data_IF_685897429785
#
_entry.id   IF_685897429785
#
_cell.length_a   1.000
_cell.length_b   1.000
_cell.length_c   1.000
_cell.angle_alpha   90.00
_cell.angle_beta   90.00
_cell.angle_gamma   90.00
#
_symmetry.space_group_name_H-M   'P 1'
#
loop_
_entity.id
_entity.type
_entity.pdbx_description
1 polymer ?
#
# COMPACT_ATOMS: atom_id res chain seq x y z
N UNK A 1 -4.67 -16.80 -11.45
CA UNK A 1 -3.36 -16.37 -12.22
C UNK A 1 -3.85 -15.77 -13.43
N UNK A 2 -3.12 -14.21 -13.12
CA UNK A 2 -3.57 -13.49 -14.09
C UNK A 2 -2.23 -12.45 -14.37
N UNK A 3 -1.23 -13.32 -15.40
CA UNK A 3 -0.08 -12.50 -16.01
C UNK A 3 -0.91 -11.44 -16.97
N UNK A 4 -0.10 -10.37 -16.92
CA UNK A 4 0.07 -9.29 -17.70
C UNK A 4 -1.20 -8.54 -17.22
N UNK A 5 -1.93 -8.48 -16.05
CA UNK A 5 -2.66 -7.65 -15.42
C UNK A 5 -2.26 -6.84 -14.97
N UNK A 6 -1.84 -5.46 -14.83
CA UNK A 6 -1.52 -4.22 -14.14
C UNK A 6 -2.29 -3.16 -13.78
N UNK A 7 -2.31 -2.82 -12.48
CA UNK A 7 -3.38 -1.47 -12.37
C UNK A 7 -2.04 -0.74 -11.85
N UNK A 8 -2.13 0.21 -12.75
CA UNK A 8 -1.05 1.61 -12.80
C UNK A 8 -1.54 2.87 -13.07
N UNK A 9 -0.83 3.82 -12.36
CA UNK A 9 -0.98 5.42 -12.56
C UNK A 9 -2.90 5.78 -12.09
N UNK A 10 -3.15 5.72 -11.04
CA UNK A 10 -4.26 5.60 -10.83
C UNK A 10 -4.56 6.60 -9.40
N UNK A 11 -5.82 7.65 -9.15
CA UNK A 11 -5.58 8.19 -8.10
C UNK A 11 -6.50 7.68 -7.29
N UNK A 12 -6.61 7.07 -6.05
CA UNK A 12 -8.18 6.53 -5.68
C UNK A 12 -8.27 6.78 -4.50
N UNK A 13 -9.07 7.60 -3.48
CA UNK A 13 -9.13 7.99 -2.75
C UNK A 13 -10.63 8.17 -1.82
N UNK A 14 -10.66 8.62 -0.97
CA UNK A 14 -11.97 9.13 0.07
C UNK A 14 -13.43 8.13 0.02
N UNK A 15 -12.72 6.72 -0.37
CA UNK A 15 -13.23 5.87 -0.02
C UNK A 15 -13.82 5.23 1.55
N UNK A 16 -15.34 5.36 1.42
CA UNK A 16 -16.11 5.21 2.60
C UNK A 16 -16.93 3.57 2.61
N UNK A 17 -16.91 2.87 3.86
CA UNK A 17 -17.82 1.87 4.46
C UNK A 17 -19.05 2.21 4.88
N UNK A 18 -19.96 1.04 4.55
CA UNK A 18 -21.33 1.04 5.90
C UNK A 18 -21.08 -0.13 6.87
N UNK A 19 -20.33 -1.25 5.97
CA UNK A 19 -20.23 -1.94 6.47
C UNK A 19 -19.03 -3.31 6.76
N UNK A 20 -18.81 -3.13 5.37
CA UNK A 20 -17.70 -4.50 4.95
C UNK A 20 -17.12 -3.39 3.71
N UNK A 21 -15.71 -3.69 3.98
CA UNK A 21 -14.86 -3.24 2.69
C UNK A 21 -14.55 -1.31 2.96
N UNK A 22 -13.86 -1.43 1.82
CA UNK A 22 -13.80 0.15 1.32
C UNK A 22 -12.11 0.38 1.29
N UNK A 23 -11.70 -0.63 1.10
CA UNK A 23 -10.04 -0.50 0.12
C UNK A 23 -10.13 0.30 -1.61
N UNK A 24 -9.20 0.80 -0.96
CA UNK A 24 -8.68 1.48 -2.37
C UNK A 24 -8.57 0.23 -3.48
N UNK A 25 -7.10 -0.19 -3.53
CA UNK A 25 -7.07 -1.76 -4.56
C UNK A 25 -6.95 -2.86 -3.51
N UNK A 26 -8.00 -3.78 -4.16
CA UNK A 26 -7.82 -4.95 -3.31
C UNK A 26 -8.20 -6.29 -4.20
N UNK A 27 -6.88 -6.93 -4.16
CA UNK A 27 -6.45 -8.25 -4.60
C UNK A 27 -7.14 -9.70 -3.86
N UNK A 28 -8.39 -9.58 -4.33
CA UNK A 28 -9.09 -10.96 -3.47
C UNK A 28 -8.85 -12.33 -4.35
N UNK A 29 -9.87 -13.58 -3.94
CA UNK A 29 -9.43 -14.82 -3.74
C UNK A 29 -9.01 -15.38 -5.54
N UNK A 30 -7.68 -15.71 -5.59
CA UNK A 30 -6.75 -16.21 -6.82
C UNK A 30 -6.43 -14.97 -7.93
N UNK A 31 -6.46 -13.93 -6.99
CA UNK A 31 -5.47 -12.60 -7.45
C UNK A 31 -3.95 -12.87 -8.02
N UNK A 32 -3.48 -13.11 -8.66
CA UNK A 32 -1.77 -14.08 -8.72
C UNK A 32 -1.54 -13.11 -9.63
N UNK A 33 0.42 -12.68 -9.81
CA UNK A 33 1.32 -11.81 -10.17
C UNK A 33 0.62 -10.96 -11.71
N UNK A 34 -0.35 -10.65 -10.41
CA UNK A 34 -0.81 -8.83 -10.73
C UNK A 34 -0.17 -7.47 -10.04
N UNK A 35 0.36 -6.63 -11.17
CA UNK A 35 1.16 -5.63 -11.03
C UNK A 35 0.68 -4.49 -10.56
N UNK A 36 1.08 -3.89 -9.48
CA UNK A 36 0.22 -2.81 -8.87
C UNK A 36 1.26 -1.83 -8.45
N UNK A 37 1.70 -0.48 -9.43
CA UNK A 37 2.52 0.50 -9.26
C UNK A 37 1.87 1.32 -9.54
N UNK A 38 2.65 2.27 -9.42
CA UNK A 38 2.16 3.80 -9.13
C UNK A 38 1.18 4.46 -9.62
N UNK A 39 0.43 4.03 -8.14
CA UNK A 39 -0.83 4.55 -7.78
C UNK A 39 -0.68 5.28 -6.96
N UNK A 40 -1.58 6.51 -6.36
CA UNK A 40 -1.84 7.11 -5.43
C UNK A 40 -3.22 7.05 -5.22
N UNK A 41 -3.17 6.51 -3.56
CA UNK A 41 -4.24 5.99 -2.49
C UNK A 41 -4.36 6.04 -1.51
N UNK A 42 -5.49 6.90 -1.01
CA UNK A 42 -5.40 7.84 -0.01
C UNK A 42 -6.85 7.91 0.63
N UNK A 43 -6.95 8.04 2.03
CA UNK A 43 -8.31 8.33 2.86
C UNK A 43 -9.82 7.42 2.81
N UNK A 44 -9.03 5.97 3.32
CA UNK A 44 -9.87 4.93 2.66
C UNK A 44 -10.53 4.44 4.15
N UNK A 45 -11.21 4.33 4.37
CA UNK A 45 -12.00 3.52 5.56
C UNK A 45 -11.56 2.18 6.05
N UNK A 46 -11.12 1.41 4.87
CA UNK A 46 -9.89 0.27 5.44
C UNK A 46 -8.67 0.41 4.55
N UNK A 47 -7.84 0.11 4.29
CA UNK A 47 -6.60 -0.23 3.69
C UNK A 47 -6.67 0.55 1.99
N UNK A 48 -5.17 1.03 2.11
CA UNK A 48 -5.29 1.46 0.67
C UNK A 48 -4.63 0.07 -0.01
N UNK A 49 -4.18 -0.57 0.11
CA UNK A 49 -3.85 -2.09 -0.33
C UNK A 49 -4.28 -3.26 0.40
N UNK A 50 -5.24 -4.11 0.04
CA UNK A 50 -5.30 -5.37 0.57
C UNK A 50 -5.43 -6.49 -0.33
N UNK A 51 -4.84 -7.26 0.41
CA UNK A 51 -4.50 -8.92 0.04
C UNK A 51 -5.33 -9.92 0.33
N UNK A 52 -6.33 -10.46 -0.09
CA UNK A 52 -6.76 -11.80 0.45
C UNK A 52 -6.59 -13.14 -0.55
N UNK A 53 -5.68 -14.32 -0.26
CA UNK A 53 -6.00 -15.32 -1.14
C UNK A 53 -5.51 -15.08 -2.23
N UNK A 54 -4.20 -15.05 -2.58
CA UNK A 54 -3.74 -14.94 -3.69
C UNK A 54 -1.72 -15.03 -4.22
N UNK A 55 -1.30 -15.05 -4.80
CA UNK A 55 0.39 -15.27 -4.96
C UNK A 55 0.73 -14.01 -6.11
N UNK A 56 2.08 -14.49 -5.75
CA UNK A 56 3.31 -13.24 -6.64
C UNK A 56 2.74 -12.25 -6.64
N UNK A 57 2.12 -11.32 -6.41
CA UNK A 57 1.77 -10.31 -6.41
C UNK A 57 2.32 -9.14 -6.19
N UNK A 58 2.89 -8.08 -6.82
CA UNK A 58 3.88 -7.17 -7.03
C UNK A 58 3.32 -5.53 -6.43
N UNK A 59 4.08 -5.30 -5.74
CA UNK A 59 2.82 -4.23 -4.81
C UNK A 59 4.09 -2.72 -4.88
N UNK A 60 4.33 -2.37 -5.63
CA UNK A 60 5.54 -1.28 -5.59
C UNK A 60 5.70 0.15 -6.10
N UNK A 61 5.83 1.05 -5.78
CA UNK A 61 6.16 2.15 -6.29
C UNK A 61 4.99 3.11 -6.02
N UNK A 62 3.73 3.05 -5.44
CA UNK A 62 2.85 3.30 -4.73
C UNK A 62 3.40 4.36 -3.93
N UNK A 63 2.08 5.48 -3.28
CA UNK A 63 1.56 6.14 -2.18
C UNK A 63 0.38 5.79 -1.77
N UNK A 64 0.78 5.01 -0.44
CA UNK A 64 -0.37 5.01 0.30
C UNK A 64 -0.49 5.48 1.79
N UNK A 65 -1.41 6.18 1.98
CA UNK A 65 -1.72 7.42 2.82
C UNK A 65 -3.40 7.49 3.44
N UNK A 66 -2.77 7.86 5.23
CA UNK A 66 -3.80 8.70 5.73
C UNK A 66 -5.32 7.47 5.69
N UNK A 67 -5.62 6.29 5.69
CA UNK A 67 -6.41 4.96 5.55
C UNK A 67 -6.45 4.88 6.98
N UNK A 68 -7.76 4.94 7.82
CA UNK A 68 -8.47 4.43 8.80
C UNK A 68 -8.05 3.02 9.18
N UNK A 69 -8.00 1.88 8.84
CA UNK A 69 -7.60 0.37 9.37
C UNK A 69 -6.51 0.27 9.57
N UNK A 70 -5.17 0.92 8.83
CA UNK A 70 -3.55 0.95 8.28
C UNK A 70 -3.44 0.89 6.77
N UNK A 71 -2.21 0.85 6.42
CA UNK A 71 -2.21 1.38 4.82
C UNK A 71 -2.30 -0.03 4.07
N UNK A 72 -2.07 -0.84 4.43
CA UNK A 72 -1.41 -2.51 3.69
C UNK A 72 -2.43 -3.28 4.26
N UNK A 73 -2.72 -3.84 4.08
CA UNK A 73 -3.80 -5.28 4.34
C UNK A 73 -3.57 -6.83 4.13
N UNK A 74 -2.75 -8.04 4.78
CA UNK A 74 -2.96 -9.63 4.36
C UNK A 74 -3.79 -10.05 5.51
N UNK A 75 -4.79 -9.96 4.84
CA UNK A 75 -6.03 -10.88 5.74
C UNK A 75 -5.76 -12.75 5.46
N UNK A 76 -5.07 -13.16 4.11
CA UNK A 76 -5.28 -14.43 4.25
C UNK A 76 -4.03 -14.57 3.64
N UNK A 77 -3.08 -15.07 3.78
CA UNK A 77 -1.58 -15.40 2.99
C UNK A 77 -2.84 -16.70 1.96
N UNK A 78 -1.34 -17.10 0.49
CA UNK A 78 -1.24 -18.22 0.24
C UNK A 78 -0.20 -19.01 1.02
N UNK A 79 -0.24 -20.15 1.08
CA UNK A 79 0.54 -21.65 1.49
C UNK A 79 1.55 -21.38 1.59
N UNK A 80 3.05 -21.78 2.29
CA UNK A 80 4.15 -21.65 2.52
C UNK A 80 5.42 -21.78 1.82
N UNK A 81 4.50 -22.13 0.60
CA UNK A 81 5.51 -22.37 -0.73
C UNK A 81 6.26 -21.31 -1.78
N UNK A 82 4.44 -20.37 -1.43
CA UNK A 82 4.61 -19.20 -2.49
C UNK A 82 4.38 -17.52 -1.21
N UNK A 83 4.57 -16.59 -2.10
CA UNK A 83 4.59 -15.33 -1.22
C UNK A 83 3.38 -14.80 -1.42
N UNK A 84 2.32 -14.10 -1.17
CA UNK A 84 1.10 -13.31 -1.43
C UNK A 84 1.65 -12.23 -2.09
N UNK A 85 2.50 -11.43 -1.29
CA UNK A 85 2.89 -10.15 -2.76
C UNK A 85 4.10 -9.63 -1.92
N UNK A 86 4.99 -9.23 -3.33
CA UNK A 86 6.25 -8.42 -2.55
C UNK A 86 5.75 -7.09 -2.54
N UNK A 87 6.08 -6.19 -1.35
CA UNK A 87 5.74 -4.63 -1.06
C UNK A 87 7.59 -4.13 -1.08
N UNK A 88 7.38 -3.46 -2.11
CA UNK A 88 9.29 -2.79 -2.25
C UNK A 88 8.64 -1.18 -2.88
N UNK A 89 9.36 -0.38 -2.30
CA UNK A 89 9.57 0.91 -3.02
C UNK A 89 8.31 1.98 -2.73
N UNK A 90 7.48 1.38 -2.16
CA UNK A 90 6.22 2.03 -1.33
C UNK A 90 6.39 3.16 -0.48
N UNK A 91 5.82 4.33 -0.88
CA UNK A 91 5.67 5.25 0.37
C UNK A 91 4.55 4.78 1.09
N UNK A 92 4.33 4.62 2.52
CA UNK A 92 3.10 4.55 3.10
C UNK A 92 3.20 5.43 4.20
N UNK A 93 2.43 6.31 3.98
CA UNK A 93 2.02 7.49 5.34
C UNK A 93 1.02 7.08 5.98
N UNK A 94 0.93 7.01 7.02
CA UNK A 94 0.62 6.76 8.33
C UNK A 94 -0.18 8.69 9.01
N UNK A 95 -1.20 8.46 9.60
CA UNK A 95 -1.80 9.44 10.58
C UNK A 95 -2.29 8.85 12.36
N UNK A 96 -1.42 8.39 12.71
CA UNK A 96 -1.30 7.63 13.93
C UNK A 96 -2.33 6.04 13.70
N UNK A 97 -2.18 5.58 12.47
CA UNK A 97 -2.16 3.98 12.56
C UNK A 97 -1.16 3.27 12.17
N UNK A 98 -1.36 1.52 12.41
CA UNK A 98 -0.26 0.54 11.99
C UNK A 98 -0.15 1.14 10.65
N UNK A 99 0.83 0.65 9.77
CA UNK A 99 1.41 0.92 8.41
C UNK A 99 1.00 -0.40 7.90
N UNK A 100 1.40 -1.75 8.42
CA UNK A 100 0.69 -3.04 8.01
C UNK A 100 -0.53 -3.79 8.41
N UNK A 101 -1.28 -4.84 8.27
CA UNK A 101 -1.95 -5.34 9.08
C UNK A 101 -2.09 -6.86 8.96
N UNK A 102 -2.16 -7.39 9.53
CA UNK A 102 -1.95 -9.23 9.53
C UNK A 102 -3.36 -9.31 9.97
N UNK A 103 -3.72 -10.17 9.15
CA UNK A 103 -5.65 -10.98 9.34
C UNK A 103 -4.65 -12.44 10.01
N UNK A 104 -6.71 -13.38 10.10
CA UNK A 104 -6.56 -14.39 10.64
C UNK A 104 -5.28 -15.49 10.23
N UNK A 105 -5.21 -15.59 9.18
CA UNK A 105 -3.96 -16.43 8.25
C UNK A 105 -3.20 -15.56 7.67
N UNK A 106 -2.93 -14.21 8.06
CA UNK A 106 -1.74 -13.23 7.36
C UNK A 106 -1.05 -12.87 8.16
N UNK A 107 -0.49 -14.20 9.09
CA UNK A 107 0.41 -13.70 10.06
C UNK A 107 2.11 -13.35 9.63
N UNK A 108 2.68 -12.84 10.34
CA UNK A 108 4.02 -11.60 9.58
C UNK A 108 5.04 -12.75 10.03
N UNK A 109 4.84 -13.73 11.58
CA UNK A 109 6.03 -14.26 11.63
C UNK A 109 6.76 -15.92 10.57
N UNK A 110 5.26 -16.09 9.46
CA UNK A 110 5.14 -16.79 8.75
C UNK A 110 6.24 -16.28 7.37
N UNK A 111 6.09 -15.07 6.92
CA UNK A 111 7.32 -14.62 5.73
C UNK A 111 6.12 -14.86 4.85
N UNK A 112 4.93 -14.97 4.73
CA UNK A 112 4.07 -15.01 4.07
C UNK A 112 4.22 -14.06 2.26
N UNK A 113 4.77 -12.81 2.59
CA UNK A 113 5.41 -11.69 1.75
C UNK A 113 6.61 -11.38 1.92
N UNK A 114 6.58 -10.55 1.01
CA UNK A 114 8.11 -9.80 1.25
C UNK A 114 7.80 -8.03 0.89
N UNK A 115 8.21 -7.62 2.31
CA UNK A 115 8.18 -6.07 2.40
C UNK A 115 9.74 -5.48 2.45
N UNK A 116 10.11 -4.37 1.50
CA UNK A 116 11.67 -4.27 1.89
C UNK A 116 12.11 -2.60 0.86
N UNK A 117 12.84 -1.69 1.10
CA UNK A 117 13.39 -0.97 0.20
C UNK A 117 11.56 0.18 0.35
N UNK A 118 11.08 0.30 1.56
CA UNK A 118 10.02 1.63 1.46
C UNK A 118 10.30 2.32 2.41
N UNK A 119 9.30 3.36 2.29
CA UNK A 119 9.53 4.95 2.93
C UNK A 119 7.86 5.02 3.71
N UNK A 120 8.60 4.78 5.49
CA UNK A 120 7.16 4.71 6.37
C UNK A 120 6.81 5.91 7.42
N UNK A 121 6.35 6.61 7.27
CA UNK A 121 6.37 8.24 8.05
C UNK A 121 5.01 8.31 8.60
N UNK A 122 4.74 8.90 10.04
CA UNK A 122 3.56 9.17 10.33
C UNK A 122 3.19 10.35 10.87
N UNK A 123 2.34 10.72 10.00
CA UNK A 123 1.88 12.62 10.18
C UNK A 123 1.89 12.87 11.25
N UNK A 124 0.75 12.50 12.28
CA UNK A 124 1.21 12.50 13.80
C UNK A 124 1.97 11.95 14.72
N UNK A 125 3.30 11.95 14.05
CA UNK A 125 4.55 11.38 15.15
C UNK A 125 4.51 10.67 15.68
N UNK A 126 3.53 9.30 15.53
CA UNK A 126 3.88 8.12 16.21
C UNK A 126 4.66 7.07 15.98
N UNK A 127 5.10 5.87 16.93
CA UNK A 127 5.94 5.36 16.23
C UNK A 127 5.74 4.45 15.27
N UNK A 128 6.68 3.75 14.84
CA UNK A 128 6.32 2.59 13.56
C UNK A 128 5.76 1.13 14.54
N UNK A 129 4.38 1.32 13.97
CA UNK A 129 4.03 -0.22 14.04
C UNK A 129 3.04 -0.87 13.30
N UNK A 130 2.91 -2.21 13.21
CA UNK A 130 2.48 -3.38 12.33
C UNK A 130 1.49 -3.90 13.67
N UNK A 131 0.20 -4.35 12.86
CA UNK A 131 -0.82 -4.82 13.97
C UNK A 131 -1.31 -6.35 13.07
N UNK A 132 -1.21 -7.33 14.28
CA UNK A 132 -2.20 -8.85 14.09
C UNK A 132 -3.16 -8.89 14.47
N UNK A 133 -4.03 -8.85 14.20
CA UNK A 133 -5.66 -9.44 14.70
C UNK A 133 -6.14 -10.63 14.20
N UNK A 134 -7.15 -11.29 14.83
CA UNK A 134 -7.70 -12.42 14.24
C UNK A 134 -9.16 -11.96 13.31
N UNK A 135 -9.69 -13.48 13.16
CA UNK A 135 -10.41 -13.34 12.42
C UNK A 135 -12.21 -12.36 12.82
N UNK A 136 -12.03 -12.14 14.05
CA UNK A 136 -13.20 -11.01 14.47
C UNK A 136 -11.99 -9.58 14.53
N UNK A 137 -10.92 -9.16 13.61
CA UNK A 137 -10.42 -8.17 14.03
C UNK A 137 -10.06 -7.68 15.17
N UNK A 138 -9.89 -8.57 16.10
CA UNK A 138 -9.41 -7.86 17.86
C UNK A 138 -7.61 -8.54 17.58
N UNK A 139 -6.91 -7.21 17.58
CA UNK A 139 -5.59 -7.26 17.57
C UNK A 139 -5.08 -8.08 18.64
N UNK A 140 -4.37 -9.04 17.92
CA UNK A 140 -3.13 -10.53 18.66
C UNK A 140 -1.64 -9.81 18.93
N UNK A 141 -1.34 -8.84 18.29
CA UNK A 141 0.10 -8.34 18.14
C UNK A 141 0.03 -7.23 18.00
N UNK A 142 0.94 -6.52 18.55
CA UNK A 142 1.77 -5.30 17.74
C UNK A 142 3.03 -5.08 17.68
N UNK A 143 3.89 -4.51 16.73
CA UNK A 143 4.99 -5.46 16.62
C UNK A 143 5.50 -3.48 16.36
N UNK A 144 7.24 -3.17 16.76
CA UNK A 144 7.62 -2.44 16.45
C UNK A 144 8.54 -2.60 15.48
N UNK A 145 9.36 -1.40 15.09
CA UNK A 145 10.17 -1.60 13.91
C UNK A 145 11.42 -2.98 14.18
N UNK A 146 11.68 -2.99 15.17
CA UNK A 146 13.13 -3.74 15.97
C UNK A 146 12.21 -5.24 15.28
N UNK A 147 10.78 -5.34 16.08
CA UNK A 147 10.62 -6.95 15.98
C UNK A 147 10.62 -7.21 14.53
N UNK A 148 9.98 -5.87 13.67
CA UNK A 148 9.49 -6.21 12.18
C UNK A 148 10.40 -6.51 11.38
N UNK A 149 11.74 -5.93 11.81
CA UNK A 149 13.14 -6.16 11.02
C UNK A 149 13.88 -7.50 11.34
N UNK A 150 13.44 -7.73 13.03
CA UNK A 150 13.56 -9.15 13.42
C UNK A 150 12.80 -10.46 13.03
N UNK A 151 11.57 -10.33 12.29
CA UNK A 151 11.04 -11.33 10.80
C UNK A 151 11.87 -11.23 9.31
N UNK A 152 12.76 -10.19 9.48
CA UNK A 152 13.67 -10.00 8.23
C UNK A 152 12.77 -9.43 7.16
N UNK A 153 11.74 -8.20 7.24
CA UNK A 153 11.22 -7.48 6.73
C UNK A 153 11.96 -5.98 6.59
N UNK A 154 11.63 -5.05 5.97
CA UNK A 154 11.77 -3.65 5.89
C UNK A 154 13.83 -3.77 6.21
N UNK A 155 14.28 -4.36 6.24
CA UNK A 155 15.50 -4.21 6.35
C UNK A 155 16.63 -3.24 5.62
N UNK A 156 16.15 -2.69 4.53
CA UNK A 156 16.79 -1.68 3.85
C UNK A 156 15.44 -0.18 3.60
N UNK A 157 14.39 -0.54 4.16
CA UNK A 157 13.47 0.60 4.09
C UNK A 157 14.26 1.86 5.27
N UNK A 158 13.18 2.79 5.15
CA UNK A 158 13.61 4.15 5.92
C UNK A 158 12.31 4.55 6.37
N UNK A 159 12.77 4.87 7.94
CA UNK A 159 11.73 6.14 8.67
C UNK A 159 11.85 7.36 8.51
N UNK A 160 11.68 8.50 7.39
CA UNK A 160 11.77 9.36 7.65
C UNK A 160 10.50 9.96 6.75
N UNK A 161 10.58 11.58 7.03
CA UNK A 161 9.59 12.38 6.42
C UNK A 161 10.34 12.37 4.23
N UNK A 162 8.67 11.80 3.93
CA UNK A 162 9.14 12.15 2.29
C UNK A 162 8.51 13.09 1.66
N UNK A 163 8.48 14.53 2.94
CA UNK A 163 8.48 16.12 2.16
C UNK A 163 7.24 16.07 1.22
N UNK A 164 6.31 15.39 1.26
CA UNK A 164 5.01 15.97 0.34
C UNK A 164 4.78 17.31 0.72
N UNK A 165 4.23 17.98 -0.66
CA UNK A 165 3.99 19.36 -0.37
C UNK A 165 2.40 19.68 0.65
N UNK A 166 1.59 18.62 0.89
CA UNK A 166 0.34 18.21 1.72
C UNK A 166 -0.43 16.93 1.85
N UNK A 167 0.14 16.26 2.19
CA UNK A 167 -0.53 14.95 2.28
C UNK A 167 -1.53 14.66 2.55
N UNK A 168 -2.12 15.47 3.99
CA UNK A 168 -3.19 15.25 4.49
C UNK A 168 -4.37 15.95 3.66
N UNK A 169 -4.36 17.31 2.75
CA UNK A 169 -5.07 17.77 1.96
C UNK A 169 -5.01 16.85 0.60
N UNK A 170 -4.77 15.69 0.30
CA UNK A 170 -4.18 14.78 -0.94
C UNK A 170 -3.11 15.31 -2.01
N UNK A 171 -2.05 16.03 -1.40
CA UNK A 171 -0.73 16.55 -2.17
C UNK A 171 0.09 16.06 -2.22
N UNK A 172 0.68 14.99 -2.68
CA UNK A 172 1.31 13.65 -2.66
C UNK A 172 3.02 14.45 -3.40
N UNK A 173 2.87 15.79 -3.63
CA UNK A 173 3.88 15.99 -4.65
C UNK A 173 5.30 16.21 -3.50
N UNK A 174 6.22 15.51 -3.81
CA UNK A 174 7.58 15.28 -3.19
C UNK A 174 8.63 16.12 -3.51
N UNK A 175 9.02 16.89 -2.29
CA UNK A 175 10.20 17.34 -2.55
C UNK A 175 11.45 16.92 -3.13
N UNK A 176 12.11 17.76 -3.92
CA UNK A 176 12.88 17.42 -4.77
C UNK A 176 14.40 16.29 -3.84
N UNK A 177 14.50 16.73 -2.45
CA UNK A 177 15.77 15.96 -2.08
C UNK A 177 15.09 14.77 -1.25
N UNK A 178 13.90 14.59 -1.39
CA UNK A 178 12.70 13.58 -0.68
C UNK A 178 13.87 11.86 -0.61
N UNK A 179 13.58 11.59 0.56
CA UNK A 179 14.30 9.99 0.60
C UNK A 179 14.25 8.93 0.23
N UNK A 180 12.79 9.24 -0.79
CA UNK A 180 11.99 8.35 -1.28
C UNK A 180 12.99 7.95 -2.43
N UNK A 181 13.45 9.26 -3.09
CA UNK A 181 14.24 9.20 -4.62
C UNK A 181 15.35 7.96 -4.23
N UNK A 182 16.08 8.46 -3.13
CA UNK A 182 17.27 7.56 -2.56
C UNK A 182 17.48 6.31 -2.88
N UNK A 183 15.64 5.66 -2.44
CA UNK A 183 14.79 4.41 -2.08
C UNK A 183 14.75 3.95 -3.76
N UNK A 184 15.14 4.68 -4.39
CA UNK A 184 14.66 4.48 -6.08
C UNK A 184 13.22 4.75 -6.55
N UNK A 185 12.27 5.39 -5.57
CA UNK A 185 10.41 5.68 -5.78
C UNK A 185 10.71 6.59 -6.99
N UNK A 186 10.19 6.15 -7.86
CA UNK A 186 9.73 7.42 -8.62
C UNK A 186 8.47 8.07 -9.03
N UNK A 187 8.78 9.78 -8.84
CA UNK A 187 7.60 10.24 -8.43
C UNK A 187 6.00 9.88 -9.83
N UNK A 188 5.05 10.02 -9.03
CA UNK A 188 3.90 9.74 -9.74
C UNK A 188 3.16 10.82 -10.30
N UNK A 189 3.49 11.08 -11.72
CA UNK A 189 2.57 11.75 -12.34
C UNK A 189 1.09 11.73 -12.40
N UNK A 190 0.41 12.75 -12.07
CA UNK A 190 -1.59 12.68 -12.08
C UNK A 190 -1.91 13.29 -12.60
N UNK A 191 -1.29 13.96 -13.74
CA UNK A 191 -1.70 15.17 -14.46
C UNK A 191 -2.66 14.61 -15.36
N UNK A 192 -3.09 13.30 -15.99
CA UNK A 192 -4.01 12.76 -16.62
C UNK A 192 -4.90 12.01 -16.57
N UNK A 193 -4.85 11.74 -14.93
CA UNK A 193 -5.91 11.25 -14.53
C UNK A 193 -7.21 11.71 -13.93
N UNK A 194 -8.72 11.34 -14.09
CA UNK A 194 -9.88 11.45 -14.01
C UNK A 194 -10.50 11.54 -15.14
N UNK A 195 -11.71 12.09 -15.22
CA UNK A 195 -12.48 11.82 -16.43
C UNK A 195 -11.86 12.68 -17.72
N UNK A 196 -11.80 12.38 -18.86
CA UNK A 196 -11.48 12.68 -19.92
C UNK A 196 -12.26 14.37 -20.37
N UNK A 197 -11.72 15.19 -20.57
CA UNK A 197 -12.90 16.19 -20.95
C UNK A 197 -13.21 15.59 -22.18
N UNK A 198 -14.57 16.46 -22.38
CA UNK A 198 -15.62 15.99 -23.93
C UNK A 198 -14.62 15.99 -24.78
N UNK A 199 -13.69 17.16 -25.38
CA UNK A 199 -12.49 16.86 -26.52
C UNK A 199 -11.76 16.00 -26.17
N UNK A 200 -11.18 15.58 -25.26
CA UNK A 200 -10.11 14.39 -25.42
C UNK A 200 -11.11 12.68 -25.34
N UNK A 201 -12.45 12.82 -25.09
CA UNK A 201 -13.39 11.85 -25.32
C UNK A 201 -13.71 11.40 -26.68
N UNK A 202 -13.70 12.49 -27.20
CA UNK A 202 -14.50 12.58 -28.81
C UNK A 202 -13.71 12.12 -29.92
N UNK A 203 -11.99 12.69 -29.58
CA UNK A 203 -10.49 12.54 -30.45
C UNK A 203 -10.60 10.95 -30.97
N UNK A 204 -10.66 10.91 -32.63
CA UNK A 204 -10.22 9.64 -32.44
C UNK A 204 -9.06 9.22 -32.16
N UNK A 205 -8.99 7.94 -31.46
CA UNK A 205 -7.50 7.61 -30.74
C UNK A 205 -6.26 7.77 -31.89
N UNK A 206 -5.23 9.00 -31.89
CA UNK A 206 -4.04 8.94 -32.66
C UNK A 206 -3.33 7.68 -33.06
N UNK A 207 -3.14 7.74 -34.78
CA UNK A 207 -2.32 6.97 -35.17
C UNK A 207 -1.06 7.20 -34.90
#
# INVERSE_FOLDING_TARGET
MQPGTIIRGNLIHDIRKCNYGGWAIYNDEGSSHIVVEKNVCYRTTSHAYHQHYGAENIVRNNIFACCEDGQVGLSRATGRDQLSFTLERNILLSNGQPFLWGGYWGFFHLRNYRSDLNLFWDLAGQPFTCREADAKYRTTGTFTLDQWRGFGYDTHSLIADPGCRDPLHGDFTLAPDSPALALGFEPIDLSDVGPRTPEKRDAEPGV
#
